data_IF_405165486995
#
_entry.id   IF_405165486995
#
_cell.length_a   1.000
_cell.length_b   1.000
_cell.length_c   1.000
_cell.angle_alpha   90.00
_cell.angle_beta   90.00
_cell.angle_gamma   90.00
#
_symmetry.space_group_name_H-M   'P 1'
#
loop_
_entity.id
_entity.type
_entity.pdbx_description
1 polymer ?
#
# COMPACT_ATOMS: atom_id res chain seq x y z
N UNK A 1 -17.45 2.65 -10.96
CA UNK A 1 -17.54 3.02 -9.41
C UNK A 1 -18.49 2.01 -8.88
N UNK A 2 -18.63 1.35 -7.61
CA UNK A 2 -19.12 0.23 -6.62
C UNK A 2 -17.70 -0.81 -6.38
N UNK A 3 -16.51 0.07 -6.08
CA UNK A 3 -15.73 -0.96 -5.27
C UNK A 3 -15.57 -0.10 -3.82
N UNK A 4 -15.13 -1.01 -2.98
CA UNK A 4 -14.40 -0.43 -1.72
C UNK A 4 -13.13 -0.05 -2.10
N UNK A 5 -12.44 1.04 -1.97
CA UNK A 5 -11.46 1.23 -2.57
C UNK A 5 -10.28 2.13 -1.45
N UNK A 6 -8.92 1.63 -1.36
CA UNK A 6 -8.01 1.71 -0.48
C UNK A 6 -7.04 2.39 -0.91
N UNK A 7 -6.67 3.14 -0.06
CA UNK A 7 -5.20 4.00 -0.69
C UNK A 7 -3.93 3.54 0.25
N UNK A 8 -3.04 3.36 -0.01
CA UNK A 8 -1.38 3.07 0.60
C UNK A 8 -0.74 3.63 0.34
N UNK A 9 -0.68 4.61 0.97
CA UNK A 9 0.24 5.93 0.38
C UNK A 9 1.07 6.82 1.16
N UNK A 10 2.27 8.24 1.14
CA UNK A 10 2.77 8.67 2.18
C UNK A 10 1.52 9.79 2.54
N UNK A 11 0.73 9.33 3.87
CA UNK A 11 -0.01 10.74 4.01
C UNK A 11 0.39 10.96 5.74
N UNK A 12 -0.26 11.83 6.04
CA UNK A 12 -0.24 12.54 7.53
C UNK A 12 -1.33 11.40 8.41
N UNK A 13 -2.20 11.08 8.26
CA UNK A 13 -3.46 10.72 8.84
C UNK A 13 -4.25 9.43 8.22
N UNK A 14 -4.53 8.87 8.86
CA UNK A 14 -5.80 7.93 8.60
C UNK A 14 -7.56 8.31 8.20
N UNK A 15 -7.67 8.90 7.21
CA UNK A 15 -9.53 9.24 6.96
C UNK A 15 -9.42 8.98 5.57
N UNK A 16 -11.02 9.39 5.33
CA UNK A 16 -11.31 9.16 3.97
C UNK A 16 -12.02 10.41 3.25
N UNK A 17 -11.51 10.41 2.21
CA UNK A 17 -11.52 11.24 1.01
C UNK A 17 -12.35 10.75 0.09
N UNK A 18 -13.54 11.60 -0.77
CA UNK A 18 -14.52 10.89 -1.63
C UNK A 18 -15.10 9.35 -1.83
N UNK A 19 -15.58 9.08 -0.86
CA UNK A 19 -15.06 7.49 -0.19
C UNK A 19 -14.11 6.09 -0.32
N UNK A 20 -12.14 7.18 -0.38
CA UNK A 20 -11.04 6.27 -0.30
C UNK A 20 -10.49 6.30 0.75
N UNK A 21 -10.35 5.06 0.99
CA UNK A 21 -9.98 4.83 2.82
C UNK A 21 -8.45 5.19 2.60
N UNK A 22 -7.80 6.19 2.71
CA UNK A 22 -6.83 6.70 3.18
C UNK A 22 -5.76 5.64 4.18
N UNK A 23 -5.14 4.90 4.41
CA UNK A 23 -4.24 3.96 5.05
C UNK A 23 -2.66 5.23 4.73
N UNK A 24 -2.12 5.80 6.01
CA UNK A 24 -1.06 6.17 6.04
C UNK A 24 0.21 5.68 5.74
N UNK A 25 1.14 5.73 4.58
CA UNK A 25 2.71 5.43 5.44
C UNK A 25 3.30 6.32 5.59
N UNK A 26 4.40 6.13 6.53
CA UNK A 26 5.05 7.32 7.10
C UNK A 26 6.24 8.30 5.88
N UNK A 27 6.80 9.10 5.96
CA UNK A 27 7.36 9.71 4.77
C UNK A 27 8.84 8.70 5.03
N UNK A 28 9.59 8.60 3.84
CA UNK A 28 10.87 7.91 4.27
C UNK A 28 12.23 8.82 3.56
N UNK A 29 13.13 8.75 5.09
CA UNK A 29 14.49 9.62 5.21
C UNK A 29 14.90 9.95 4.16
N UNK A 30 15.21 8.57 3.71
CA UNK A 30 16.30 7.62 2.89
C UNK A 30 15.93 6.84 1.49
N UNK A 31 16.35 6.48 0.53
CA UNK A 31 16.12 5.45 -0.36
C UNK A 31 16.19 4.27 0.23
N UNK A 32 16.70 3.64 1.36
CA UNK A 32 17.24 2.36 1.65
C UNK A 32 15.81 2.16 2.85
N UNK A 33 15.28 3.72 3.37
CA UNK A 33 14.29 2.88 3.99
C UNK A 33 12.61 3.35 3.33
N UNK A 34 12.87 3.72 1.70
CA UNK A 34 11.86 3.59 0.92
C UNK A 34 11.86 1.62 0.68
N UNK A 35 13.12 1.42 0.09
CA UNK A 35 12.99 0.19 -0.49
C UNK A 35 12.79 -1.12 0.61
N UNK A 36 13.07 -1.05 1.76
CA UNK A 36 12.99 -1.88 2.95
C UNK A 36 11.59 -1.62 3.63
N UNK A 37 12.49 -0.88 4.40
CA UNK A 37 11.00 -0.62 6.03
C UNK A 37 9.90 -0.33 5.12
N UNK A 38 9.46 0.77 4.47
CA UNK A 38 8.33 1.64 3.70
C UNK A 38 7.82 0.39 2.82
N UNK A 39 8.52 -0.79 1.86
CA UNK A 39 7.78 -1.69 1.19
C UNK A 39 7.01 -2.84 1.97
N UNK A 40 8.37 -3.12 3.26
CA UNK A 40 7.45 -3.81 3.57
C UNK A 40 6.23 -3.69 4.64
N UNK A 41 6.21 -2.59 5.47
CA UNK A 41 5.13 -2.23 5.81
C UNK A 41 3.99 -1.71 5.06
N UNK A 42 3.71 -1.33 3.66
CA UNK A 42 3.01 -1.78 2.67
C UNK A 42 2.16 -2.45 2.41
N UNK A 43 3.10 -3.75 2.49
CA UNK A 43 3.00 -5.11 2.30
C UNK A 43 2.05 -5.61 3.37
N UNK A 44 2.65 -5.77 4.90
CA UNK A 44 1.69 -6.15 5.52
C UNK A 44 0.58 -5.08 5.84
N UNK A 45 0.68 -3.81 5.53
CA UNK A 45 -0.92 -2.98 5.27
C UNK A 45 -2.07 -3.85 4.10
N UNK A 46 -1.61 -4.10 3.22
CA UNK A 46 -1.78 -4.94 1.78
C UNK A 46 -2.66 -5.66 2.10
N UNK A 47 -1.64 -6.88 2.73
CA UNK A 47 -2.36 -8.08 3.87
C UNK A 47 -3.69 -8.05 4.34
N UNK A 48 -3.42 -6.73 5.96
CA UNK A 48 -4.50 -5.92 6.66
C UNK A 48 -5.94 -6.20 5.58
N UNK A 49 -5.61 -5.50 4.74
CA UNK A 49 -6.61 -4.47 3.88
C UNK A 49 -7.42 -6.20 2.69
N UNK A 50 -7.19 -7.38 2.59
CA UNK A 50 -7.30 -8.41 2.11
C UNK A 50 -8.22 -7.95 0.77
N UNK A 51 -7.66 -7.15 -0.09
CA UNK A 51 -8.36 -6.42 -1.34
C UNK A 51 -8.12 -7.77 -2.45
N UNK A 52 -9.29 -7.76 -2.94
CA UNK A 52 -9.47 -8.88 -4.26
C UNK A 52 -8.41 -8.17 -5.57
N UNK A 53 -8.04 -7.03 -5.70
CA UNK A 53 -7.49 -6.22 -7.25
C UNK A 53 -6.35 -5.21 -6.31
N UNK A 54 -5.47 -5.70 -6.47
CA UNK A 54 -3.93 -4.51 -6.12
C UNK A 54 -3.66 -3.85 -7.36
N UNK A 55 -3.27 -3.07 -7.54
CA UNK A 55 -3.03 -1.62 -8.52
C UNK A 55 -1.65 -1.39 -7.65
N UNK A 56 -0.54 -0.92 -8.57
CA UNK A 56 0.81 -0.25 -8.17
C UNK A 56 1.18 -0.11 -9.16
N UNK A 57 1.90 1.16 -8.41
CA UNK A 57 2.44 2.46 -9.55
C UNK A 57 3.71 2.54 -9.89
N UNK A 58 4.80 1.97 -8.65
CA UNK A 58 5.95 1.61 -9.23
C UNK A 58 6.64 0.82 -9.58
N UNK A 59 7.57 0.65 -10.37
CA UNK A 59 8.34 -0.85 -10.30
C UNK A 59 8.87 -1.63 -9.37
N UNK A 60 9.28 -1.14 -8.52
CA UNK A 60 9.82 -1.43 -7.35
C UNK A 60 8.97 -2.23 -6.29
N UNK A 61 7.36 -2.15 -6.50
CA UNK A 61 6.30 -2.70 -5.98
C UNK A 61 5.84 -4.17 -6.61
N UNK A 62 6.63 -4.47 -7.51
CA UNK A 62 6.10 -5.91 -8.48
C UNK A 62 6.23 -6.58 -7.84
N UNK A 63 7.75 -6.64 -7.20
CA UNK A 63 7.84 -7.83 -6.58
C UNK A 63 7.18 -8.51 -5.19
N UNK A 64 6.64 -6.75 -4.34
CA UNK A 64 5.35 -7.24 -3.49
C UNK A 64 4.05 -7.54 -4.22
N UNK A 65 3.78 -7.20 -5.43
CA UNK A 65 2.44 -7.91 -5.64
C UNK A 65 2.28 -9.76 -6.18
N UNK A 66 3.89 -9.29 -6.53
CA UNK A 66 3.76 -10.91 -6.42
C UNK A 66 4.05 -11.89 -5.17
N UNK A 67 4.51 -11.46 -4.16
CA UNK A 67 4.34 -11.77 -2.97
C UNK A 67 2.51 -11.90 -2.43
N UNK A 68 2.09 -10.88 -2.74
CA UNK A 68 0.76 -11.07 -2.29
C UNK A 68 -0.17 -12.25 -2.51
N UNK A 69 0.31 -11.85 -4.16
CA UNK A 69 -0.42 -13.17 -5.08
C UNK A 69 -0.02 -14.42 -4.68
N UNK A 70 0.71 -14.98 -3.69
CA UNK A 70 1.74 -16.00 -3.27
C UNK A 70 0.56 -16.51 -1.77
N UNK A 71 0.21 -15.12 -1.42
CA UNK A 71 -0.45 -15.65 0.45
C UNK A 71 -2.37 -15.11 0.14
N UNK A 72 -2.08 -14.72 -1.28
CA UNK A 72 -3.92 -14.73 -1.70
C UNK A 72 -3.63 -16.01 -2.25
#
# INVERSE_FOLDING_TARGET
AGFEVYLIATHDKKETIDGVNIIPLPKSSSRMERMFKKKKLAYELALSVNADIYHFHDPELISLGIKLKRKV
#
